data_IF_109774227982
#
_entry.id   IF_109774227982
#
_cell.length_a   1.000
_cell.length_b   1.000
_cell.length_c   1.000
_cell.angle_alpha   90.00
_cell.angle_beta   90.00
_cell.angle_gamma   90.00
#
_symmetry.space_group_name_H-M   'P 1'
#
loop_
_entity.id
_entity.type
_entity.pdbx_description
1 polymer ?
#
# COMPACT_ATOMS: atom_id res chain seq x y z
N UNK A 1 2.97 32.94 -10.37
CA UNK A 1 2.37 31.50 -9.94
C UNK A 1 3.50 31.02 -10.49
N UNK A 2 4.42 30.16 -10.66
CA UNK A 2 4.61 29.09 -11.61
C UNK A 2 3.63 28.04 -12.18
N UNK A 3 3.07 28.40 -13.18
CA UNK A 3 2.27 27.51 -13.99
C UNK A 3 3.20 25.79 -13.57
N UNK A 4 2.44 24.86 -12.69
CA UNK A 4 2.62 23.73 -13.27
C UNK A 4 2.40 22.94 -14.22
N UNK A 5 3.24 22.37 -15.41
CA UNK A 5 2.96 21.68 -16.30
C UNK A 5 1.98 20.63 -15.57
N UNK A 6 0.56 20.23 -16.59
CA UNK A 6 0.26 19.43 -15.97
C UNK A 6 0.55 17.88 -16.43
N UNK A 7 -0.02 16.53 -15.67
CA UNK A 7 0.73 15.65 -15.85
C UNK A 7 0.96 15.29 -17.20
N UNK A 8 2.00 15.11 -17.66
CA UNK A 8 2.14 13.94 -19.48
C UNK A 8 1.37 12.78 -19.06
N UNK A 9 0.46 12.73 -19.91
CA UNK A 9 -0.04 10.96 -20.02
C UNK A 9 0.68 9.79 -19.84
N UNK A 10 2.08 10.26 -19.76
CA UNK A 10 3.43 8.45 -19.19
C UNK A 10 3.69 8.43 -18.19
N UNK A 11 3.27 9.49 -17.09
CA UNK A 11 3.90 9.38 -15.46
C UNK A 11 3.26 9.05 -14.30
N UNK A 12 2.11 8.74 -14.15
CA UNK A 12 1.13 7.92 -13.09
C UNK A 12 1.30 6.46 -12.66
N UNK A 13 2.49 6.45 -11.83
CA UNK A 13 2.35 5.16 -11.24
C UNK A 13 2.12 5.03 -9.03
N UNK A 14 0.91 4.33 -9.65
CA UNK A 14 0.47 4.18 -7.99
C UNK A 14 1.21 3.36 -7.39
N UNK A 15 1.87 4.08 -6.31
CA UNK A 15 2.04 3.00 -5.51
C UNK A 15 1.44 2.37 -4.32
N UNK A 16 0.42 1.51 -5.04
CA UNK A 16 -0.97 1.34 -4.17
C UNK A 16 -0.30 -0.34 -4.22
N UNK A 17 0.10 -0.62 -2.73
CA UNK A 17 -0.95 -2.24 -1.90
C UNK A 17 -0.13 -2.20 -1.03
N UNK A 18 -0.97 -1.48 0.09
CA UNK A 18 -1.14 -1.58 1.50
C UNK A 18 -2.11 -0.43 1.43
N UNK A 19 -3.15 -0.21 1.52
CA UNK A 19 -4.12 0.66 1.97
C UNK A 19 -3.60 2.14 1.53
N UNK A 20 -2.22 2.12 0.53
CA UNK A 20 -2.23 3.82 0.57
C UNK A 20 -2.64 4.34 -0.69
N UNK A 21 -3.54 5.44 -0.46
CA UNK A 21 -3.54 6.17 -1.54
C UNK A 21 -2.47 6.25 -2.60
N UNK A 22 -2.48 6.16 -3.94
CA UNK A 22 -1.94 6.32 -5.11
C UNK A 22 -0.90 7.26 -5.54
N UNK A 23 0.78 7.25 -4.98
CA UNK A 23 1.52 8.37 -5.06
C UNK A 23 1.78 8.46 -6.62
N UNK A 24 1.62 9.32 -6.95
CA UNK A 24 2.17 9.97 -8.45
C UNK A 24 3.49 10.62 -8.71
N UNK A 25 4.25 9.45 -9.10
CA UNK A 25 5.59 9.92 -9.39
C UNK A 25 5.51 9.83 -10.85
N UNK A 26 6.06 11.51 -11.04
CA UNK A 26 6.18 11.98 -12.40
C UNK A 26 7.41 11.72 -13.34
N UNK A 27 7.63 10.62 -14.41
CA UNK A 27 8.75 10.24 -15.40
C UNK A 27 9.71 9.42 -14.60
N UNK A 28 9.11 8.36 -14.21
CA UNK A 28 10.63 7.38 -13.67
C UNK A 28 11.51 7.07 -14.36
N UNK A 29 11.91 7.43 -15.87
CA UNK A 29 12.82 7.60 -16.42
C UNK A 29 13.74 8.87 -16.16
N UNK A 30 13.61 9.74 -15.80
CA UNK A 30 14.13 10.54 -15.21
C UNK A 30 14.71 11.23 -13.76
N UNK A 31 15.58 10.45 -13.36
CA UNK A 31 16.42 10.84 -12.03
C UNK A 31 15.91 12.21 -11.53
N UNK A 32 16.44 13.51 -12.47
CA UNK A 32 16.55 14.23 -11.99
C UNK A 32 15.10 15.31 -11.95
N UNK A 33 13.77 14.49 -12.23
CA UNK A 33 12.88 14.71 -11.76
C UNK A 33 11.69 14.94 -11.18
N UNK A 34 12.55 13.73 -10.29
CA UNK A 34 11.72 13.47 -8.79
C UNK A 34 12.29 14.60 -8.13
N UNK A 35 11.31 15.54 -7.32
CA UNK A 35 11.57 16.17 -6.36
C UNK A 35 11.79 15.92 -4.81
N UNK A 36 13.34 15.84 -4.76
CA UNK A 36 14.41 15.32 -3.85
C UNK A 36 13.92 15.54 -2.60
N UNK A 37 13.79 17.39 -2.80
CA UNK A 37 13.13 18.37 -1.56
C UNK A 37 11.51 17.91 -0.79
N UNK A 38 10.80 17.39 -1.51
CA UNK A 38 9.39 17.29 -0.84
C UNK A 38 9.55 15.82 0.39
N UNK A 39 10.82 15.21 0.58
CA UNK A 39 11.23 13.86 1.34
C UNK A 39 12.09 13.83 1.69
N UNK A 40 11.61 13.71 3.23
CA UNK A 40 13.30 13.99 3.97
C UNK A 40 13.92 12.63 4.41
N UNK A 41 14.89 12.59 3.40
CA UNK A 41 15.73 11.45 3.41
C UNK A 41 15.95 11.33 1.52
N UNK A 42 15.59 12.23 0.59
CA UNK A 42 16.10 12.27 -0.61
C UNK A 42 15.40 11.01 -1.68
N UNK A 43 16.13 10.79 -2.64
CA UNK A 43 15.99 9.53 -3.66
C UNK A 43 16.03 8.24 -2.92
N UNK A 44 16.52 8.44 -2.00
CA UNK A 44 16.89 6.89 -0.95
C UNK A 44 15.44 6.08 -0.74
N UNK A 45 14.61 6.88 -0.63
CA UNK A 45 13.10 6.46 -0.76
C UNK A 45 12.67 5.84 -1.79
N UNK A 46 12.35 5.91 -2.76
CA UNK A 46 12.36 5.80 -4.29
C UNK A 46 13.73 5.22 -5.05
N UNK A 47 13.88 4.63 -4.34
CA UNK A 47 15.04 3.20 -5.74
C UNK A 47 13.83 2.56 -6.26
N UNK A 48 13.73 3.16 -7.36
CA UNK A 48 12.79 2.28 -8.41
C UNK A 48 13.01 0.69 -8.29
N UNK A 49 12.26 0.22 -7.97
CA UNK A 49 11.59 -1.39 -7.89
C UNK A 49 12.40 -1.67 -9.32
N UNK A 50 14.19 -2.15 -9.04
CA UNK A 50 14.35 -2.80 -10.21
C UNK A 50 13.95 -4.24 -10.74
N UNK A 51 12.51 -4.16 -10.52
CA UNK A 51 11.54 -5.40 -10.79
C UNK A 51 11.16 -5.14 -12.66
N UNK A 52 11.49 -4.05 -13.24
CA UNK A 52 11.41 -4.10 -14.73
C UNK A 52 11.94 -4.73 -15.44
N UNK A 53 13.39 -5.03 -14.62
CA UNK A 53 15.11 -5.81 -15.73
C UNK A 53 15.15 -7.70 -15.14
N UNK A 54 14.16 -7.57 -13.77
CA UNK A 54 14.37 -9.04 -13.68
C UNK A 54 13.39 -9.97 -14.14
N UNK A 55 13.76 -11.21 -14.24
CA UNK A 55 12.70 -11.99 -15.32
C UNK A 55 12.04 -12.67 -14.69
N UNK A 56 12.32 -12.44 -13.18
CA UNK A 56 11.56 -13.15 -11.86
C UNK A 56 10.48 -12.15 -11.24
N UNK A 57 10.33 -11.22 -11.35
CA UNK A 57 8.79 -10.00 -10.64
C UNK A 57 7.42 -10.63 -11.00
N UNK A 58 7.62 -12.04 -11.67
CA UNK A 58 6.43 -12.59 -11.59
C UNK A 58 6.23 -13.62 -10.42
N UNK A 59 7.08 -14.18 -9.99
CA UNK A 59 7.56 -14.37 -8.80
C UNK A 59 6.55 -13.73 -7.80
N UNK A 60 5.50 -14.69 -6.85
CA UNK A 60 4.54 -14.70 -5.76
C UNK A 60 5.59 -14.13 -4.86
N UNK A 61 5.85 -13.28 -4.70
CA UNK A 61 6.95 -12.47 -3.50
C UNK A 61 6.03 -13.47 -2.50
N UNK A 62 5.89 -14.23 -1.86
CA UNK A 62 5.55 -14.76 -0.69
C UNK A 62 5.74 -13.70 0.82
N UNK A 63 4.68 -13.26 1.20
CA UNK A 63 5.55 -12.29 2.18
C UNK A 63 5.87 -13.60 3.29
N UNK A 64 6.91 -13.09 4.19
CA UNK A 64 6.92 -13.52 5.15
C UNK A 64 6.80 -12.96 6.66
N UNK A 65 6.95 -13.09 7.72
CA UNK A 65 7.18 -12.38 9.09
C UNK A 65 8.01 -11.95 8.91
N UNK A 66 8.32 -10.66 9.20
CA UNK A 66 9.30 -10.05 9.37
C UNK A 66 9.46 -9.73 11.09
N UNK A 67 10.69 -8.53 11.30
CA UNK A 67 10.74 -8.29 12.77
C UNK A 67 9.75 -7.43 13.67
N UNK A 68 8.99 -6.81 12.37
CA UNK A 68 8.05 -5.62 12.25
C UNK A 68 6.91 -6.46 12.78
N UNK A 69 6.28 -7.34 12.32
CA UNK A 69 4.96 -8.16 12.94
C UNK A 69 5.67 -8.89 14.09
N UNK A 70 6.91 -9.67 14.38
CA UNK A 70 7.18 -9.83 15.52
C UNK A 70 6.88 -8.99 16.50
N UNK A 71 7.45 -7.60 16.35
CA UNK A 71 7.64 -6.62 17.42
C UNK A 71 6.23 -5.92 18.02
N UNK A 72 4.85 -5.74 16.52
CA UNK A 72 3.83 -5.86 16.77
C UNK A 72 3.28 -6.69 18.04
N UNK A 73 3.33 -7.99 17.45
CA UNK A 73 2.42 -9.53 18.27
C UNK A 73 2.92 -9.24 19.86
N UNK A 74 4.36 -9.22 19.96
CA UNK A 74 5.05 -8.66 20.92
C UNK A 74 4.71 -7.42 22.01
N UNK A 75 4.44 -6.65 21.30
CA UNK A 75 3.85 -5.35 22.34
C UNK A 75 2.88 -5.18 21.99
N UNK A 76 1.58 -5.83 21.34
CA UNK A 76 0.41 -5.99 21.23
C UNK A 76 -0.02 -6.99 21.94
N UNK A 77 0.39 -8.10 22.74
CA UNK A 77 0.28 -8.88 22.78
C UNK A 77 -1.59 -9.83 23.00
N UNK A 78 -2.40 -8.71 23.54
CA UNK A 78 -3.71 -9.02 24.22
C UNK A 78 -4.62 -7.81 23.41
N UNK A 79 -5.56 -7.85 23.15
CA UNK A 79 -6.70 -7.12 22.27
C UNK A 79 -6.94 -6.08 23.24
N UNK A 80 -7.20 -4.82 23.37
CA UNK A 80 -7.19 -3.74 24.28
C UNK A 80 -8.46 -2.72 23.02
N UNK A 81 -9.33 -1.95 23.74
CA UNK A 81 -9.50 -0.62 22.93
C UNK A 81 -8.35 -0.12 22.70
N UNK A 82 -7.78 0.22 21.82
CA UNK A 82 -6.51 1.21 21.37
C UNK A 82 -6.29 2.06 21.97
N UNK A 83 -5.38 2.10 22.65
CA UNK A 83 -5.12 3.30 23.37
C UNK A 83 -4.57 4.37 22.59
N UNK A 84 -3.87 4.39 21.67
CA UNK A 84 -3.24 5.29 20.28
C UNK A 84 -3.27 4.42 19.22
N UNK A 85 -3.49 5.88 18.17
CA UNK A 85 -3.21 5.42 16.69
C UNK A 85 -2.32 4.60 15.97
N UNK A 86 -1.24 4.78 16.64
CA UNK A 86 -0.19 3.66 16.38
C UNK A 86 -0.87 2.22 16.66
N UNK A 87 -1.02 1.98 17.94
CA UNK A 87 -1.23 0.27 17.89
C UNK A 87 -2.41 -0.32 16.97
N UNK A 88 -3.39 1.01 16.90
CA UNK A 88 -4.19 0.42 15.92
C UNK A 88 -4.09 0.39 14.87
N UNK A 89 -3.38 1.04 13.98
CA UNK A 89 -2.98 1.06 12.63
C UNK A 89 -1.80 -0.51 12.55
N UNK A 90 -0.72 -0.40 13.40
CA UNK A 90 0.52 -1.14 13.92
C UNK A 90 -0.66 -2.98 13.82
N UNK A 91 -1.62 -3.03 14.60
CA UNK A 91 -2.05 -4.48 14.55
C UNK A 91 -3.06 -4.50 13.54
N UNK A 92 -3.80 -3.57 12.95
CA UNK A 92 -4.58 -3.84 12.07
C UNK A 92 -3.78 -4.07 10.66
N UNK A 93 -2.79 -3.80 11.19
CA UNK A 93 -1.71 -4.17 9.51
C UNK A 93 -1.40 -5.51 9.52
N UNK A 94 -1.03 -6.06 10.76
CA UNK A 94 -0.16 -6.95 10.96
C UNK A 94 -1.84 -8.39 10.82
N UNK A 95 -2.79 -8.12 11.23
CA UNK A 95 -3.84 -8.75 11.29
C UNK A 95 -4.54 -8.90 9.28
N UNK A 96 -4.67 -7.65 8.85
CA UNK A 96 -4.62 -7.66 7.08
C UNK A 96 -3.63 -8.46 6.88
N UNK A 97 -2.27 -8.34 7.07
CA UNK A 97 -1.32 -9.20 6.44
C UNK A 97 -1.91 -10.89 6.71
N UNK A 98 -1.85 -11.42 7.72
CA UNK A 98 -2.64 -12.78 8.62
C UNK A 98 -3.67 -12.94 7.51
N UNK A 99 -4.53 -12.49 7.26
CA UNK A 99 -5.76 -12.60 6.54
C UNK A 99 -5.99 -12.69 4.86
N UNK A 100 -4.57 -11.75 4.43
CA UNK A 100 -4.23 -11.98 3.27
C UNK A 100 -3.71 -13.25 2.89
N UNK A 101 -2.43 -12.88 3.54
CA UNK A 101 -1.56 -14.81 3.65
C UNK A 101 -2.03 -15.91 4.82
N UNK A 102 -2.90 -16.47 4.49
CA UNK A 102 -3.40 -17.83 5.98
C UNK A 102 -2.05 -18.40 6.12
N UNK A 103 -1.09 -18.73 5.48
CA UNK A 103 0.17 -19.95 5.54
C UNK A 103 1.00 -19.14 6.29
N UNK A 104 1.11 -17.95 6.98
CA UNK A 104 1.67 -16.73 7.69
C UNK A 104 1.24 -16.92 9.23
N UNK A 105 -0.37 -17.23 9.43
CA UNK A 105 -0.76 -17.63 10.27
C UNK A 105 -0.70 -18.92 10.92
N UNK A 106 0.38 -19.60 11.38
CA UNK A 106 0.87 -20.37 12.33
C UNK A 106 1.28 -20.18 13.88
N UNK A 107 1.24 -21.23 14.66
CA UNK A 107 2.16 -20.91 15.71
C UNK A 107 1.42 -19.52 16.64
N UNK A 108 2.16 -18.54 17.19
CA UNK A 108 2.21 -17.51 17.69
C UNK A 108 1.12 -16.67 16.77
N UNK A 109 1.69 -16.32 15.99
CA UNK A 109 0.74 -15.25 14.99
C UNK A 109 -0.91 -15.65 14.63
N UNK A 110 -0.93 -17.34 14.89
CA UNK A 110 -2.14 -17.78 14.88
C UNK A 110 -2.91 -17.52 15.96
N UNK A 111 -2.17 -17.85 17.01
CA UNK A 111 -3.06 -17.22 18.89
C UNK A 111 -2.84 -15.54 18.79
N UNK A 112 -1.91 -14.88 18.48
CA UNK A 112 -2.76 -13.33 18.15
C UNK A 112 -3.87 -13.26 17.12
N UNK A 113 -3.47 -13.52 16.15
CA UNK A 113 -4.96 -13.78 14.96
C UNK A 113 -6.17 -13.37 15.90
N UNK A 114 -6.06 -15.16 16.70
CA UNK A 114 -7.07 -15.66 16.93
C UNK A 114 -7.70 -14.52 18.39
N UNK A 115 -6.81 -14.30 19.25
CA UNK A 115 -7.02 -13.43 20.41
C UNK A 115 -7.77 -12.27 19.79
N UNK A 116 -7.51 -11.22 18.68
CA UNK A 116 -7.85 -10.49 17.89
C UNK A 116 -9.11 -10.44 17.30
N UNK A 117 -9.55 -11.40 17.32
CA UNK A 117 -10.93 -11.58 16.48
C UNK A 117 -12.12 -10.78 16.28
N UNK A 118 -12.13 -10.30 17.52
CA UNK A 118 -13.41 -9.05 18.06
C UNK A 118 -12.94 -7.87 17.97
N UNK A 119 -11.92 -7.64 17.88
CA UNK A 119 -11.20 -6.68 18.72
C UNK A 119 -11.30 -5.89 17.40
N UNK A 120 -11.33 -4.14 17.32
CA UNK A 120 -11.33 -3.12 16.91
C UNK A 120 -10.55 -3.18 15.35
N UNK A 121 -9.28 -3.65 15.56
CA UNK A 121 -8.22 -3.99 13.89
C UNK A 121 -8.89 -4.80 13.46
N UNK A 122 -9.11 -6.33 13.94
CA UNK A 122 -9.77 -7.45 13.01
C UNK A 122 -11.07 -7.10 12.19
N UNK A 123 -11.98 -6.20 13.16
CA UNK A 123 -13.45 -5.33 12.18
C UNK A 123 -12.93 -4.60 11.00
N UNK A 124 -11.86 -3.48 11.11
CA UNK A 124 -11.62 -2.47 9.97
C UNK A 124 -10.66 -3.57 8.92
N UNK A 125 -9.57 -4.46 9.63
CA UNK A 125 -9.33 -5.16 8.69
C UNK A 125 -10.01 -6.37 7.88
N UNK A 126 -11.14 -6.71 8.29
CA UNK A 126 -12.47 -7.15 7.58
C UNK A 126 -12.86 -6.68 6.42
N UNK A 127 -13.19 -5.20 6.87
CA UNK A 127 -13.78 -4.69 5.92
C UNK A 127 -12.39 -4.24 4.62
N UNK A 128 -11.47 -3.90 5.40
CA UNK A 128 -10.44 -3.76 4.28
C UNK A 128 -10.40 -4.96 3.13
N UNK A 129 -10.42 -6.23 3.54
CA UNK A 129 -10.79 -7.18 3.15
C UNK A 129 -11.74 -7.54 1.69
N UNK A 130 -13.00 -6.65 2.22
CA UNK A 130 -13.88 -6.80 1.47
C UNK A 130 -14.16 -5.59 0.54
N UNK A 131 -13.30 -4.69 0.57
CA UNK A 131 -13.10 -3.35 -0.22
C UNK A 131 -12.25 -3.93 -0.52
N UNK A 132 -11.23 -4.71 -1.03
CA UNK A 132 -10.31 -5.20 -1.90
C UNK A 132 -10.67 -6.17 -3.06
N UNK A 133 -11.60 -7.15 -2.25
CA UNK A 133 -11.82 -8.28 -3.23
C UNK A 133 -12.88 -7.16 -3.92
N UNK A 134 -13.86 -6.47 -3.72
CA UNK A 134 -14.72 -5.63 -4.65
C UNK A 134 -14.06 -4.73 -5.96
N UNK A 135 -12.94 -4.44 -5.66
CA UNK A 135 -11.88 -3.51 -6.01
C UNK A 135 -10.98 -4.59 -7.55
N UNK A 136 -10.37 -5.96 -7.05
CA UNK A 136 -10.29 -7.05 -7.86
C UNK A 136 -11.09 -7.43 -9.30
N UNK A 137 -12.70 -8.15 -8.42
CA UNK A 137 -13.84 -8.27 -9.19
C UNK A 137 -13.89 -7.09 -9.95
N UNK A 138 -14.03 -5.86 -10.12
CA UNK A 138 -14.33 -4.69 -10.73
C UNK A 138 -12.66 -4.83 -11.98
N UNK A 139 -11.47 -4.67 -11.65
CA UNK A 139 -10.56 -4.68 -12.24
C UNK A 139 -10.76 -5.68 -13.76
N UNK A 140 -11.14 -7.16 -13.65
CA UNK A 140 -11.13 -8.04 -14.52
C UNK A 140 -12.15 -7.16 -15.35
N UNK A 141 -13.67 -6.92 -14.87
CA UNK A 141 -14.65 -6.60 -15.69
C UNK A 141 -14.38 -4.97 -16.53
N UNK A 142 -13.66 -4.39 -15.92
CA UNK A 142 -13.00 -2.77 -16.78
C UNK A 142 -12.34 -2.76 -17.67
N UNK A 143 -11.49 -3.95 -17.75
CA UNK A 143 -10.47 -4.68 -19.37
C UNK A 143 -11.56 -4.74 -20.43
N UNK A 144 -12.05 -5.84 -20.16
CA UNK A 144 -13.53 -5.82 -20.76
C UNK A 144 -14.29 -5.01 -21.48
N UNK A 145 -14.84 -3.91 -20.64
CA UNK A 145 -15.16 -2.75 -20.89
C UNK A 145 -15.02 -2.17 -21.92
N UNK A 146 -13.83 -1.44 -21.06
CA UNK A 146 -12.63 -0.91 -21.87
C UNK A 146 -12.03 -1.27 -23.81
N UNK A 147 -12.24 -2.71 -23.54
CA UNK A 147 -12.15 -3.56 -24.72
C UNK A 147 -13.51 -3.22 -25.72
N UNK A 148 -14.55 -3.27 -25.45
CA UNK A 148 -15.88 -3.08 -25.93
C UNK A 148 -16.52 -0.90 -26.05
N UNK A 149 -15.77 -0.58 -25.37
CA UNK A 149 -16.18 0.53 -25.80
C UNK A 149 -14.87 1.38 -27.11
N UNK A 150 -13.94 0.64 -27.01
CA UNK A 150 -12.84 0.72 -28.13
C UNK A 150 -13.58 0.15 -29.37
N UNK A 151 -14.23 -1.10 -29.22
CA UNK A 151 -14.90 -1.39 -30.74
C UNK A 151 -15.96 -0.76 -31.13
N UNK A 152 -16.43 -0.41 -29.94
CA UNK A 152 -18.05 0.59 -30.03
C UNK A 152 -17.57 1.97 -31.07
N UNK A 153 -16.13 2.45 -30.67
CA UNK A 153 -15.88 3.72 -30.83
C UNK A 153 -15.37 3.45 -32.65
N UNK A 154 -14.57 2.43 -32.35
CA UNK A 154 -14.24 1.78 -34.14
C UNK A 154 -15.64 1.81 -35.17
N UNK A 155 -16.43 1.22 -34.50
CA UNK A 155 -17.55 1.25 -35.64
C UNK A 155 -18.27 2.48 -35.58
N UNK A 156 -18.32 3.06 -35.14
CA UNK A 156 -19.09 4.43 -35.07
C UNK A 156 -18.25 5.41 -35.90
N UNK A 157 -16.53 5.47 -36.27
CA UNK A 157 -16.14 6.39 -36.75
C UNK A 157 -16.15 5.28 -38.26
N UNK A 158 -16.41 4.01 -38.42
CA UNK A 158 -16.82 3.86 -40.02
C UNK A 158 -17.95 4.19 -40.46
N UNK A 159 -18.80 4.05 -39.36
CA UNK A 159 -20.33 4.45 -39.95
C UNK A 159 -20.23 5.95 -40.29
N UNK A 160 -19.84 6.84 -39.44
CA UNK A 160 -19.36 8.32 -39.36
C UNK A 160 -18.22 8.56 -41.14
N UNK A 161 -17.46 7.31 -41.20
CA UNK A 161 -16.86 7.53 -42.48
C UNK A 161 -17.37 7.41 -43.60
N UNK A 162 -18.63 6.55 -43.86
CA UNK A 162 -19.75 5.67 -44.78
C UNK A 162 -20.29 7.37 -44.81
N UNK A 163 -21.10 7.96 -43.67
CA UNK A 163 -21.94 8.87 -43.91
C UNK A 163 -20.98 9.87 -44.78
N UNK A 164 -19.68 10.60 -44.57
CA UNK A 164 -19.24 11.17 -45.10
C UNK A 164 -19.05 11.13 -46.91
N UNK A 165 -19.28 9.97 -47.10
CA UNK A 165 -19.50 9.66 -48.16
C UNK A 165 -20.66 10.13 -49.25
N UNK A 166 -21.54 10.26 -48.82
CA UNK A 166 -22.58 10.55 -48.92
C UNK A 166 -22.80 11.98 -49.28
N UNK A 167 -22.62 12.64 -50.29
CA UNK A 167 -22.26 14.14 -50.79
C UNK A 167 -24.08 14.72 -51.22
N UNK A 168 -24.71 13.66 -52.08
CA UNK A 168 -26.26 14.05 -52.13
C UNK A 168 -27.53 12.43 -51.80
N UNK A 169 -28.11 13.55 -51.16
CA UNK A 169 -29.11 11.98 -50.86
C UNK A 169 -30.56 11.63 -52.11
N UNK A 170 -29.87 12.45 -53.24
CA UNK A 170 -30.59 11.75 -53.81
C UNK A 170 -30.41 10.45 -54.82
N UNK A 171 -28.78 10.17 -54.92
CA UNK A 171 -28.43 8.53 -55.21
C UNK A 171 -27.43 8.25 -54.41
N UNK A 172 -27.92 7.38 -53.08
CA UNK A 172 -26.99 6.48 -52.24
C UNK A 172 -27.13 5.20 -53.03
N UNK A 173 -25.48 5.04 -53.40
CA UNK A 173 -25.47 3.54 -54.21
C UNK A 173 -26.21 2.57 -52.94
N UNK A 174 -27.15 1.22 -53.39
CA UNK A 174 -27.29 0.59 -52.51
C UNK A 174 -25.86 -0.12 -51.98
N UNK A 175 -25.17 -0.43 -52.33
CA UNK A 175 -23.65 -1.08 -51.04
C UNK A 175 -23.38 -0.54 -50.13
N UNK A 176 -23.32 0.98 -50.47
CA UNK A 176 -23.27 2.05 -48.99
C UNK A 176 -24.38 1.72 -47.77
N UNK A 177 -25.38 1.86 -48.74
CA UNK A 177 -26.73 1.44 -47.79
C UNK A 177 -26.47 -0.04 -46.41
N UNK A 178 -25.79 -1.42 -47.61
CA UNK A 178 -26.13 -2.55 -46.57
C UNK A 178 -24.94 -2.58 -46.34
N UNK A 179 -23.41 -1.67 -46.42
CA UNK A 179 -22.38 -1.63 -45.37
C UNK A 179 -23.42 -1.06 -44.28
N UNK A 180 -23.90 0.14 -44.37
CA UNK A 180 -24.23 0.84 -43.37
C UNK A 180 -24.97 0.25 -42.17
N UNK A 181 -25.97 -0.55 -42.60
CA UNK A 181 -26.94 -1.54 -41.97
C UNK A 181 -26.21 -2.14 -41.29
N UNK A 182 -25.03 -2.84 -41.94
CA UNK A 182 -23.99 -4.19 -41.44
C UNK A 182 -23.87 -3.73 -40.12
N UNK A 183 -23.00 -2.01 -40.42
CA UNK A 183 -22.64 -1.38 -39.14
C UNK A 183 -22.99 -1.03 -37.83
N UNK A 184 -24.58 -0.61 -38.58
CA UNK A 184 -25.39 -0.73 -37.27
C UNK A 184 -25.86 -1.47 -36.27
N UNK A 185 -25.90 -2.68 -37.06
CA UNK A 185 -26.53 -4.17 -36.15
C UNK A 185 -25.15 -4.42 -35.45
N UNK A 186 -23.58 -4.45 -35.90
CA UNK A 186 -22.65 -4.38 -35.14
C UNK A 186 -22.46 -3.59 -34.48
N UNK A 187 -22.86 -2.33 -34.31
CA UNK A 187 -22.89 -1.57 -32.63
C UNK A 187 -24.17 -1.88 -32.08
N UNK A 188 -25.26 -2.39 -32.60
CA UNK A 188 -26.31 -2.81 -31.66
C UNK A 188 -25.90 -4.06 -30.24
N UNK A 189 -25.23 -4.97 -31.35
CA UNK A 189 -24.56 -6.43 -30.39
C UNK A 189 -23.74 -5.62 -29.73
N UNK A 190 -22.59 -4.85 -29.82
CA UNK A 190 -21.70 -4.43 -28.79
C UNK A 190 -22.17 -3.49 -27.86
N UNK A 191 -23.46 -3.14 -28.30
CA UNK A 191 -23.78 -1.84 -27.16
C UNK A 191 -24.56 -2.96 -25.73
N UNK A 192 -25.10 -3.83 -26.77
CA UNK A 192 -25.90 -5.11 -26.07
C UNK A 192 -25.03 -5.71 -25.32
N UNK A 193 -23.58 -6.41 -25.97
CA UNK A 193 -22.98 -7.00 -24.62
C UNK A 193 -22.47 -6.21 -24.15
N UNK A 194 -22.32 -4.60 -23.89
CA UNK A 194 -21.97 -3.50 -22.65
C UNK A 194 -22.57 -3.52 -21.95
N UNK A 195 -23.81 -3.30 -21.96
CA UNK A 195 -24.82 -3.22 -20.95
C UNK A 195 -25.26 -4.51 -20.13
N UNK A 196 -25.16 -5.44 -21.07
CA UNK A 196 -25.04 -6.98 -20.29
C UNK A 196 -24.20 -6.76 -19.13
N UNK A 197 -22.65 -6.43 -19.79
CA UNK A 197 -21.76 -6.49 -19.04
C UNK A 197 -21.43 -5.64 -17.35
N UNK A 198 -22.30 -4.74 -17.79
CA UNK A 198 -22.45 -3.58 -16.81
C UNK A 198 -23.66 -4.06 -15.72
N UNK A 199 -24.42 -4.60 -16.27
CA UNK A 199 -25.96 -5.45 -15.16
C UNK A 199 -24.97 -6.44 -14.31
N UNK A 200 -24.17 -7.52 -15.35
CA UNK A 200 -23.75 -8.39 -14.30
C UNK A 200 -22.68 -7.78 -13.43
N UNK A 201 -21.97 -6.67 -13.89
CA UNK A 201 -20.80 -6.21 -12.56
C UNK A 201 -21.81 -5.82 -11.23
N UNK A 202 -22.57 -4.61 -11.60
CA UNK A 202 -23.54 -3.96 -10.62
C UNK A 202 -23.99 -5.18 -9.68
N UNK A 203 -24.97 -6.44 -10.32
CA UNK A 203 -25.40 -7.62 -9.68
C UNK A 203 -24.32 -8.13 -8.74
N UNK A 204 -23.26 -8.17 -9.22
CA UNK A 204 -21.98 -8.88 -8.36
C UNK A 204 -21.41 -8.17 -7.22
N UNK A 205 -21.51 -6.69 -7.54
CA UNK A 205 -21.01 -5.86 -6.55
C UNK A 205 -22.23 -5.75 -4.98
N UNK A 206 -23.49 -5.67 -5.96
CA UNK A 206 -24.44 -5.46 -4.67
C UNK A 206 -24.28 -6.25 -3.40
N UNK A 207 -24.17 -7.75 -3.72
CA UNK A 207 -24.46 -8.17 -2.49
C UNK A 207 -22.70 -7.73 -1.32
N UNK A 208 -21.42 -7.73 -1.82
CA UNK A 208 -20.72 -7.40 -1.07
C UNK A 208 -21.09 -5.79 -0.44
N UNK A 209 -21.00 -4.85 -1.21
CA UNK A 209 -21.80 -3.11 -0.86
C UNK A 209 -22.37 -3.69 0.43
N UNK A 210 -23.56 -3.85 0.17
CA UNK A 210 -24.64 -4.54 1.46
C UNK A 210 -23.78 -5.32 2.31
N UNK A 211 -23.41 -5.90 2.89
CA UNK A 211 -22.08 -6.72 3.41
C UNK A 211 -21.17 -5.41 4.19
N UNK A 212 -20.46 -4.54 3.25
CA UNK A 212 -19.76 -3.82 3.45
C UNK A 212 -20.34 -2.44 4.47
N UNK A 213 -21.45 -2.42 3.72
CA UNK A 213 -22.76 -1.32 4.85
C UNK A 213 -23.21 -1.80 6.28
N UNK A 214 -23.38 -3.56 5.77
CA UNK A 214 -24.07 -3.55 7.55
C UNK A 214 -23.09 -3.88 8.17
N UNK A 215 -21.29 -4.03 7.64
CA UNK A 215 -20.07 -4.45 8.46
C UNK A 215 -19.48 -2.56 9.04
N UNK A 216 -19.62 -1.87 8.05
CA UNK A 216 -19.28 -0.47 8.30
C UNK A 216 -20.43 0.34 9.49
N UNK A 217 -21.43 0.05 9.74
CA UNK A 217 -22.57 0.40 10.65
C UNK A 217 -21.94 -0.52 11.91
N UNK A 218 -21.78 -1.51 11.79
CA UNK A 218 -21.39 -2.35 13.20
C UNK A 218 -19.72 -1.77 13.45
N UNK A 219 -19.08 -1.62 13.11
CA UNK A 219 -17.09 -0.86 13.22
C UNK A 219 -17.71 -0.21 14.81
N UNK A 220 -16.71 -0.41 15.42
CA UNK A 220 -16.76 0.55 16.74
C UNK A 220 -16.17 2.28 16.08
N UNK A 221 -16.93 3.44 16.78
CA UNK A 221 -16.41 4.83 16.62
C UNK A 221 -15.97 5.15 18.25
N UNK A 222 -15.25 4.59 18.89
CA UNK A 222 -14.99 4.98 19.98
C UNK A 222 -13.83 6.10 20.04
N UNK A 223 -12.83 6.08 19.18
CA UNK A 223 -11.55 6.53 18.93
C UNK A 223 -11.50 7.71 17.66
N UNK A 224 -11.31 9.20 17.51
CA UNK A 224 -11.65 9.68 16.72
C UNK A 224 -11.22 9.14 15.16
N UNK A 225 -9.79 8.67 15.01
CA UNK A 225 -9.71 7.57 14.22
C UNK A 225 -9.94 6.45 13.46
N UNK A 226 -11.19 5.62 14.63
CA UNK A 226 -12.34 4.83 14.14
C UNK A 226 -13.35 5.89 13.29
N UNK A 227 -13.66 6.38 14.03
CA UNK A 227 -14.55 7.68 13.74
C UNK A 227 -14.41 8.08 12.13
N UNK A 228 -13.05 8.61 12.07
CA UNK A 228 -12.75 9.10 10.78
C UNK A 228 -12.99 8.01 9.35
N UNK A 229 -12.72 6.70 9.65
CA UNK A 229 -12.48 5.66 8.90
C UNK A 229 -13.36 5.24 8.35
N UNK A 230 -14.81 5.25 9.40
CA UNK A 230 -15.88 5.30 9.40
C UNK A 230 -16.60 5.95 8.32
N UNK A 231 -16.07 7.10 8.29
CA UNK A 231 -16.74 7.97 7.49
C UNK A 231 -16.23 7.89 5.98
N UNK A 232 -15.16 7.81 6.02
CA UNK A 232 -14.79 7.59 4.76
C UNK A 232 -15.16 6.32 4.18
N UNK A 233 -15.07 5.41 4.66
CA UNK A 233 -15.77 4.15 4.39
C UNK A 233 -17.36 4.12 3.68
N UNK A 234 -17.69 4.82 4.57
CA UNK A 234 -19.50 5.13 4.19
C UNK A 234 -19.70 5.73 2.70
N UNK A 235 -18.29 7.09 2.42
CA UNK A 235 -18.28 7.86 1.26
C UNK A 235 -17.89 7.00 -0.07
N UNK A 236 -16.73 6.02 0.93
CA UNK A 236 -16.53 4.73 -0.62
C UNK A 236 -17.65 3.85 -1.02
N UNK A 237 -18.15 3.37 -0.14
CA UNK A 237 -19.46 2.70 -0.36
C UNK A 237 -20.56 3.30 -1.46
N UNK A 238 -20.53 4.31 -1.21
CA UNK A 238 -21.47 5.24 -1.98
C UNK A 238 -21.38 5.15 -3.33
N UNK A 239 -19.53 5.78 -3.51
CA UNK A 239 -18.88 6.16 -4.41
C UNK A 239 -19.29 4.67 -5.54
N UNK A 240 -19.05 3.46 -4.83
CA UNK A 240 -18.71 2.09 -5.46
C UNK A 240 -19.97 1.72 -6.39
N UNK A 241 -21.02 1.76 -5.71
CA UNK A 241 -22.76 2.03 -6.47
C UNK A 241 -22.49 2.86 -7.29
N UNK A 242 -21.72 4.15 -7.30
CA UNK A 242 -21.87 4.88 -8.80
C UNK A 242 -22.56 6.21 -8.07
N UNK A 243 -23.06 6.16 -6.91
CA UNK A 243 -23.48 7.53 -6.28
C UNK A 243 -22.66 9.18 -6.46
N UNK A 244 -23.31 10.16 -6.75
CA UNK A 244 -22.41 11.23 -6.56
C UNK A 244 -22.22 11.50 -5.29
N UNK A 245 -21.16 12.32 -4.92
CA UNK A 245 -20.73 12.71 -3.91
C UNK A 245 -21.49 13.93 -3.00
N UNK A 246 -22.34 13.97 -2.18
CA UNK A 246 -22.85 14.99 -1.45
C UNK A 246 -22.01 16.14 -0.87
N UNK A 247 -22.50 17.12 -0.85
CA UNK A 247 -21.66 18.36 -0.20
C UNK A 247 -21.66 18.16 0.98
N UNK A 248 -22.17 17.46 1.80
CA UNK A 248 -21.46 16.71 3.21
C UNK A 248 -21.04 16.16 3.79
N UNK A 249 -21.20 15.06 2.53
CA UNK A 249 -19.57 14.19 2.55
C UNK A 249 -18.17 14.86 2.12
N UNK A 250 -18.48 15.57 1.25
CA UNK A 250 -17.22 16.80 0.45
C UNK A 250 -16.59 17.40 2.45
N UNK A 251 -17.65 18.05 2.95
CA UNK A 251 -17.27 18.83 3.97
C UNK A 251 -16.74 17.71 4.84
N UNK A 252 -17.19 16.58 5.03
CA UNK A 252 -16.84 15.54 6.23
C UNK A 252 -15.34 15.68 5.90
N UNK A 253 -15.00 14.66 4.60
CA UNK A 253 -13.79 14.59 4.20
C UNK A 253 -12.83 16.02 4.36
N UNK A 254 -13.04 16.99 4.03
CA UNK A 254 -12.11 18.65 4.06
C UNK A 254 -12.00 18.25 5.85
N UNK A 255 -13.51 18.30 6.53
CA UNK A 255 -12.90 18.70 8.43
C UNK A 255 -11.84 17.28 8.24
N UNK A 256 -12.03 15.60 7.81
CA UNK A 256 -10.71 14.71 7.99
C UNK A 256 -9.29 15.40 7.61
N UNK A 257 -9.41 15.90 6.69
CA UNK A 257 -8.09 16.20 6.09
C UNK A 257 -7.18 17.25 6.68
N UNK A 258 -8.16 18.34 7.29
CA UNK A 258 -7.54 19.02 8.27
C UNK A 258 -7.28 18.78 9.76
N UNK A 259 -7.59 17.69 10.21
CA UNK A 259 -7.02 17.18 11.18
C UNK A 259 -5.35 16.84 11.29
N UNK A 260 -4.81 16.97 12.39
CA UNK A 260 -3.40 16.37 12.76
C UNK A 260 -3.28 14.74 12.80
N UNK A 261 -2.41 14.57 11.69
CA UNK A 261 -1.30 13.67 11.70
C UNK A 261 -1.35 12.49 12.61
N UNK A 262 -0.97 12.92 13.95
CA UNK A 262 -1.35 12.11 15.29
C UNK A 262 -2.78 11.40 15.71
N UNK A 263 -3.95 12.60 15.20
CA UNK A 263 -5.51 11.88 15.19
C UNK A 263 -5.77 11.31 14.29
N UNK A 264 -5.57 12.04 13.49
CA UNK A 264 -5.81 11.12 11.56
C UNK A 264 -5.56 10.36 11.33
N UNK A 265 -4.59 10.03 11.44
CA UNK A 265 -2.80 8.94 10.58
C UNK A 265 -3.46 9.44 9.48
N UNK A 266 -3.44 7.94 8.46
CA UNK A 266 -3.83 7.38 7.30
C UNK A 266 -4.83 8.35 6.38
N UNK A 267 -5.88 8.23 7.42
CA UNK A 267 -7.38 8.74 7.15
C UNK A 267 -7.13 10.53 7.03
N UNK A 268 -6.18 11.42 6.99
CA UNK A 268 -5.82 12.70 6.69
C UNK A 268 -5.79 12.91 5.21
N UNK A 269 -4.85 11.83 4.68
CA UNK A 269 -4.71 11.57 3.14
C UNK A 269 -5.63 11.18 2.53
N UNK A 270 -6.03 10.11 2.90
CA UNK A 270 -7.58 9.21 2.43
C UNK A 270 -8.80 10.19 1.83
N UNK A 271 -8.71 10.74 2.98
CA UNK A 271 -9.86 11.95 2.95
C UNK A 271 -9.48 12.98 2.17
N UNK A 272 -8.47 13.40 1.86
CA UNK A 272 -8.09 14.57 0.83
C UNK A 272 -7.58 14.11 -0.77
N UNK A 273 -7.38 12.61 -1.00
CA UNK A 273 -7.59 11.77 -1.86
C UNK A 273 -8.89 11.67 -2.80
N UNK A 274 -9.50 11.86 -2.13
CA UNK A 274 -11.49 11.58 -2.73
C UNK A 274 -11.67 13.03 -2.80
N UNK A 275 -11.63 13.42 -2.26
CA UNK A 275 -11.85 15.33 -2.83
C UNK A 275 -10.97 15.83 -3.88
N UNK A 276 -12.13 16.54 -4.91
CA UNK A 276 -11.06 17.26 -6.13
C UNK A 276 -10.20 18.01 -5.61
N UNK A 277 -8.65 17.78 -6.64
CA UNK A 277 -8.20 18.56 -6.43
C UNK A 277 -8.19 20.38 -6.07
N UNK A 278 -8.99 20.67 -6.42
CA UNK A 278 -9.79 22.77 -6.13
C UNK A 278 -9.95 22.84 -4.86
N UNK A 279 -10.28 21.51 -4.44
CA UNK A 279 -11.41 21.71 -2.83
C UNK A 279 -9.81 22.31 -1.57
N UNK A 280 -8.28 22.57 -2.18
CA UNK A 280 -7.48 22.77 -1.32
C UNK A 280 -6.94 21.59 -0.25
N UNK A 281 -7.66 20.38 -0.19
CA UNK A 281 -7.40 19.61 0.83
C UNK A 281 -6.13 18.72 0.57
N UNK A 282 -5.82 18.83 -0.68
CA UNK A 282 -3.99 18.13 -0.71
C UNK A 282 -2.93 19.46 -0.03
N UNK A 283 -3.15 20.80 0.19
CA UNK A 283 -2.25 21.43 0.09
C UNK A 283 -2.33 21.65 1.63
N UNK A 284 -3.51 21.16 2.37
CA UNK A 284 -3.17 20.95 3.46
C UNK A 284 -2.94 19.92 4.10
N UNK A 285 -2.75 18.84 3.59
CA UNK A 285 -1.95 17.11 4.10
C UNK A 285 -0.78 17.40 3.89
N UNK A 286 -0.33 18.31 3.04
CA UNK A 286 1.55 18.54 2.62
C UNK A 286 2.23 19.83 3.66
N UNK A 287 0.99 20.96 3.68
CA UNK A 287 1.83 22.15 4.30
C UNK A 287 0.98 22.21 5.36
N UNK A 288 0.29 22.00 6.11
CA UNK A 288 -1.08 21.83 7.34
C UNK A 288 -0.44 22.38 8.51
N UNK A 289 -0.26 23.61 8.83
CA UNK A 289 0.09 24.05 10.71
C UNK A 289 0.05 23.03 11.59
N UNK A 290 0.71 22.18 11.63
CA UNK A 290 0.52 20.96 12.93
C UNK A 290 1.45 21.83 14.01
N UNK A 291 1.39 23.23 14.24
CA UNK A 291 1.82 24.05 15.62
C UNK A 291 0.95 23.51 16.70
N UNK A 292 -0.33 23.70 16.27
CA UNK A 292 -1.27 22.90 17.11
C UNK A 292 -1.85 21.46 17.75
N UNK A 293 -0.64 20.92 17.10
CA UNK A 293 -1.26 19.26 17.04
C UNK A 293 -0.21 18.62 18.21
N UNK A 294 -1.11 17.86 19.16
CA UNK A 294 -0.12 17.03 19.93
C UNK A 294 1.21 16.38 19.63
N UNK A 295 2.47 16.86 20.08
CA UNK A 295 3.97 16.56 20.19
C UNK A 295 3.43 14.76 19.79
N UNK A 296 4.00 14.10 18.30
CA UNK A 296 4.29 13.28 17.95
C UNK A 296 4.82 12.19 19.29
N UNK A 297 3.60 11.17 19.65
CA UNK A 297 4.45 10.44 20.34
C UNK A 297 5.57 9.79 19.51
N UNK A 298 6.69 10.35 19.90
CA UNK A 298 8.14 9.53 19.46
C UNK A 298 7.84 8.21 20.05
N UNK A 299 7.43 7.20 18.93
CA UNK A 299 7.63 5.84 19.11
C UNK A 299 8.49 5.20 19.98
N UNK A 300 8.42 5.30 20.99
CA UNK A 300 9.36 4.83 21.79
C UNK A 300 9.43 3.28 21.26
N UNK A 301 9.72 2.94 20.06
CA UNK A 301 10.68 1.79 20.12
C UNK A 301 12.10 2.44 21.08
N UNK A 302 11.75 2.03 22.39
CA UNK A 302 12.71 1.62 23.21
C UNK A 302 13.14 0.71 21.73
N UNK A 303 14.25 1.36 21.76
CA UNK A 303 15.66 1.22 20.88
C UNK A 303 15.96 -0.20 22.17
N UNK A 304 15.54 -1.18 22.37
CA UNK A 304 15.85 -2.31 23.07
C UNK A 304 17.36 -2.13 23.42
N UNK A 305 18.13 -1.95 24.56
CA UNK A 305 19.00 -0.88 24.24
C UNK A 305 20.29 -2.17 23.53
N UNK A 306 20.60 -1.76 22.81
CA UNK A 306 21.13 -2.88 21.62
C UNK A 306 22.28 -4.11 22.53
N UNK A 307 21.98 -4.70 23.15
CA UNK A 307 22.18 -6.01 23.65
C UNK A 307 23.88 -5.96 23.42
N UNK A 308 23.91 -5.30 22.26
CA UNK A 308 25.95 -5.54 22.11
C UNK A 308 25.87 -3.54 21.57
N UNK A 309 27.09 -3.26 20.97
CA UNK A 309 27.52 -2.74 20.60
C UNK A 309 28.67 -2.73 19.21
N UNK A 310 28.60 -2.64 18.08
CA UNK A 310 29.82 -2.35 17.45
C UNK A 310 30.91 -1.58 16.91
N UNK A 311 32.02 -2.11 16.94
CA UNK A 311 33.18 -1.24 16.83
C UNK A 311 34.36 -1.87 15.99
N UNK A 312 35.24 -0.76 14.91
CA UNK A 312 34.92 -0.33 14.65
C UNK A 312 33.49 -0.14 13.30
N UNK A 313 32.91 0.81 13.40
CA UNK A 313 31.67 1.06 12.64
C UNK A 313 32.00 2.28 11.66
N UNK A 314 32.64 2.79 10.24
CA UNK A 314 32.70 1.66 9.24
C UNK A 314 33.59 0.90 9.45
N UNK A 315 33.71 -0.83 8.99
CA UNK A 315 35.15 -1.57 9.36
C UNK A 315 35.85 -1.77 7.88
N UNK A 316 36.59 -2.04 8.28
CA UNK A 316 37.70 -2.82 6.98
C UNK A 316 37.75 -4.40 6.74
N UNK A 317 38.48 -4.77 7.68
CA UNK A 317 39.39 -5.97 8.07
C UNK A 317 38.07 -7.12 9.09
N UNK A 318 37.98 -6.32 10.51
CA UNK A 318 37.30 -6.89 11.59
C UNK A 318 36.76 -5.91 12.11
N UNK A 319 35.76 -6.92 12.79
CA UNK A 319 34.65 -5.91 13.33
C UNK A 319 34.20 -6.58 14.90
N UNK A 320 34.45 -5.70 16.39
CA UNK A 320 33.95 -6.17 17.37
C UNK A 320 32.81 -5.76 17.45
N UNK A 321 32.12 -6.83 18.40
CA UNK A 321 30.89 -6.97 18.99
C UNK A 321 31.15 -7.40 20.41
N UNK A 322 31.33 -6.02 21.10
CA UNK A 322 30.74 -5.92 22.68
C UNK A 322 29.33 -5.98 22.71
N UNK A 323 29.29 -7.13 23.97
CA UNK A 323 27.99 -7.73 24.34
C UNK A 323 27.99 -6.98 25.94
N UNK A 324 26.77 -6.48 26.26
CA UNK A 324 26.88 -5.21 27.42
C UNK A 324 26.47 -6.96 28.33
N UNK A 325 25.75 -7.88 28.27
CA UNK A 325 25.88 -9.31 29.15
C UNK A 325 26.89 -10.28 28.04
N UNK A 326 27.49 -11.32 28.97
CA UNK A 326 28.46 -12.43 28.47
C UNK A 326 26.96 -13.44 27.56
N UNK A 327 27.35 -13.15 26.22
CA UNK A 327 26.52 -13.53 25.04
C UNK A 327 26.84 -15.35 24.96
N UNK A 328 25.80 -16.05 24.77
CA UNK A 328 26.17 -17.62 23.98
C UNK A 328 24.75 -17.49 23.23
N UNK A 329 25.16 -18.01 22.17
CA UNK A 329 24.09 -18.34 21.05
C UNK A 329 24.86 -18.02 19.20
N UNK A 330 23.71 -17.68 18.06
CA UNK A 330 24.44 -17.55 17.05
C UNK A 330 24.40 -16.12 16.61
N UNK A 331 25.62 -15.55 15.95
CA UNK A 331 25.64 -14.31 15.58
C UNK A 331 25.14 -14.65 13.85
N UNK A 332 24.84 -13.75 13.23
CA UNK A 332 24.61 -14.10 11.43
C UNK A 332 24.67 -12.66 11.39
N UNK A 333 26.06 -12.38 10.24
CA UNK A 333 26.01 -11.47 9.28
C UNK A 333 25.19 -11.52 8.25
N UNK A 334 24.03 -10.42 7.61
CA UNK A 334 22.96 -10.55 6.82
C UNK A 334 23.00 -9.15 5.35
N UNK A 335 23.23 -9.76 4.28
CA UNK A 335 23.28 -8.61 3.75
C UNK A 335 21.98 -7.69 3.94
N UNK A 336 21.99 -6.93 2.52
CA UNK A 336 21.05 -5.30 2.94
C UNK A 336 19.65 -7.06 2.11
N UNK A 337 19.84 -7.63 2.03
CA UNK A 337 18.49 -8.44 1.02
C UNK A 337 18.28 -9.41 2.15
N UNK A 338 18.88 -9.53 3.36
CA UNK A 338 18.25 -10.53 4.29
C UNK A 338 18.92 -11.56 4.71
N UNK A 339 20.09 -12.08 2.91
CA UNK A 339 20.71 -13.33 2.88
C UNK A 339 21.50 -13.59 3.55
N UNK A 340 21.76 -14.74 4.77
CA UNK A 340 23.18 -15.02 5.35
C UNK A 340 24.08 -14.75 4.87
N UNK A 341 25.21 -14.03 4.76
CA UNK A 341 26.61 -14.19 4.58
C UNK A 341 27.75 -14.86 5.46
N UNK A 342 27.13 -14.15 6.45
CA UNK A 342 28.17 -15.37 7.32
C UNK A 342 27.88 -15.76 8.58
N UNK A 343 28.34 -16.89 9.20
CA UNK A 343 27.83 -17.04 10.52
C UNK A 343 28.50 -18.12 11.65
N UNK A 344 27.70 -17.47 13.03
CA UNK A 344 28.96 -18.20 13.85
C UNK A 344 28.44 -18.64 14.85
N UNK A 345 28.42 -19.65 15.69
CA UNK A 345 28.11 -20.03 17.15
C UNK A 345 29.10 -19.71 18.23
N UNK A 346 28.98 -19.27 18.85
CA UNK A 346 29.39 -18.81 20.35
C UNK A 346 28.82 -19.66 21.16
N UNK A 347 30.15 -20.42 21.28
CA UNK A 347 29.69 -21.94 22.70
C UNK A 347 30.14 -21.37 24.45
N UNK A 348 30.92 -20.53 24.34
CA UNK A 348 31.38 -20.19 25.62
C UNK A 348 30.50 -18.50 25.73
N UNK A 349 30.61 -18.10 26.75
CA UNK A 349 29.81 -16.84 27.85
C UNK A 349 30.93 -15.87 27.00
N UNK A 350 31.19 -14.85 26.34
CA UNK A 350 31.95 -14.20 25.52
C UNK A 350 31.43 -12.78 26.16
N UNK A 351 32.16 -11.38 26.27
CA UNK A 351 31.38 -10.26 26.69
C UNK A 351 32.50 -9.80 25.00
N UNK A 352 33.51 -10.23 24.44
CA UNK A 352 34.06 -9.17 23.09
C UNK A 352 34.15 -10.80 22.21
N UNK A 353 33.32 -10.32 21.12
CA UNK A 353 33.71 -11.44 20.13
C UNK A 353 34.42 -10.22 18.57
N UNK A 354 35.33 -10.96 18.30
CA UNK A 354 36.13 -10.14 16.94
C UNK A 354 35.95 -11.07 15.76
N UNK A 355 35.56 -10.66 14.86
CA UNK A 355 34.50 -11.37 13.18
C UNK A 355 35.35 -10.39 12.51
N UNK A 356 36.47 -11.77 11.36
CA UNK A 356 36.76 -11.17 10.35
C UNK A 356 35.85 -10.91 9.37
N UNK A 357 35.81 -9.72 8.69
CA UNK A 357 34.72 -9.47 7.58
C UNK A 357 35.74 -9.37 6.72
N UNK A 358 36.69 -9.74 6.13
CA UNK A 358 37.69 -9.78 4.86
C UNK A 358 36.99 -10.37 3.83
N UNK A 359 36.24 -11.02 4.04
CA UNK A 359 35.53 -11.74 2.67
C UNK A 359 34.23 -10.91 2.19
N UNK A 360 33.76 -9.65 3.06
CA UNK A 360 32.65 -9.33 2.83
C UNK A 360 32.79 -8.10 1.63
N UNK A 361 32.33 -7.73 0.80
CA UNK A 361 32.13 -6.82 -0.28
C UNK A 361 31.94 -5.63 0.34
N UNK A 362 32.65 -4.19 -0.25
CA UNK A 362 31.90 -2.90 -0.02
C UNK A 362 30.43 -2.90 0.05
N UNK A 363 30.02 -2.18 1.13
CA UNK A 363 28.54 -2.39 1.38
C UNK A 363 27.88 -1.96 3.04
N UNK A 364 26.62 -2.34 3.06
CA UNK A 364 25.98 -2.22 4.10
C UNK A 364 25.44 -3.89 4.81
N UNK A 365 25.91 -3.96 6.49
CA UNK A 365 25.43 -5.75 6.69
C UNK A 365 24.69 -4.93 8.02
N UNK A 366 23.75 -6.33 8.11
CA UNK A 366 22.76 -6.34 9.74
C UNK A 366 23.84 -7.50 10.29
N UNK A 367 24.06 -7.46 11.90
CA UNK A 367 24.70 -8.43 12.44
C UNK A 367 23.56 -8.70 13.75
N UNK A 368 22.91 -9.89 13.18
CA UNK A 368 22.11 -10.38 14.26
C UNK A 368 22.18 -11.52 15.26
N UNK A 369 22.06 -11.31 16.09
CA UNK A 369 22.10 -12.24 17.31
C UNK A 369 21.08 -13.03 17.69
N UNK A 370 21.28 -14.24 17.81
CA UNK A 370 19.77 -15.45 18.74
C UNK A 370 20.50 -15.81 19.94
N UNK A 371 19.93 -16.00 20.96
CA UNK A 371 19.99 -16.85 22.03
C UNK A 371 20.52 -18.43 21.74
N UNK A 372 21.05 -19.03 22.69
CA UNK A 372 21.06 -20.43 22.77
C UNK A 372 19.72 -21.28 22.52
N UNK A 373 18.26 -20.60 22.95
CA UNK A 373 17.14 -21.34 22.63
C UNK A 373 16.47 -20.91 21.31
N UNK A 374 16.98 -20.22 20.53
CA UNK A 374 16.97 -19.66 19.27
C UNK A 374 16.29 -18.32 19.11
N UNK A 375 15.60 -18.17 19.94
CA UNK A 375 15.52 -16.61 20.18
C UNK A 375 16.24 -15.58 19.80
N UNK A 376 15.59 -14.66 18.71
CA UNK A 376 15.89 -13.31 18.40
C UNK A 376 16.68 -12.58 19.49
N UNK A 377 17.53 -11.78 20.04
CA UNK A 377 17.74 -10.93 20.89
C UNK A 377 18.25 -9.71 20.66
N UNK A 378 18.65 -9.30 19.35
CA UNK A 378 19.02 -8.34 18.93
C UNK A 378 19.75 -8.42 17.56
N UNK A 379 19.66 -6.50 16.43
CA UNK A 379 20.13 -6.45 15.77
C UNK A 379 20.90 -5.53 15.26
N UNK A 380 21.90 -5.18 15.05
CA UNK A 380 22.79 -4.02 14.45
C UNK A 380 23.28 -3.90 13.01
N UNK A 381 23.25 -2.81 12.38
CA UNK A 381 23.91 -2.16 11.22
C UNK A 381 25.14 -1.70 11.17
N UNK A 382 26.12 -2.80 10.02
CA UNK A 382 27.20 -1.90 10.38
C UNK A 382 27.76 -1.71 8.44
N UNK A 383 29.31 -0.98 8.36
CA UNK A 383 29.30 -0.87 6.88
C UNK A 383 31.03 -1.27 7.00
N UNK A 384 31.27 -1.96 5.86
CA UNK A 384 32.52 -2.64 5.27
C UNK A 384 32.77 -1.32 4.73
N UNK A 385 33.79 -1.15 4.73
CA UNK A 385 34.49 0.15 3.36
C UNK A 385 35.82 0.24 3.63
N UNK A 386 36.42 -0.29 2.56
CA UNK A 386 37.71 -0.78 2.01
C UNK A 386 38.91 0.52 0.66
#
# INVERSE_FOLDING_TARGET
MPSYPGPSSETAYILGNVGFSEFFVPDMNDPNKVPTDRFPGGAAWFKPFQCLQAPDCSGNIVPNIDEYDEWVRTTYPVPQTPSSLSEWQDTRSLISKLMRYPLLATGDMLAFKNAYSQSSSMLFARFDSLMNALSVTTASSQTTLKNLDISIQGVQAQISALDALVSDTSTIPAGLMTSRATLLNELTILSNQRNYLLEQNSSAKEPILNALEVLNNALPANQVFEQNQKVINAIAISQARGLAMSQQDSLALFAISQQCVQIAGRTKGRAASMLPPESGAHYWVEHGDDSGCPPVEERNITQQASEFSLSPNPCTSNLSVHFNSPFVGNISILDVSGRVVQQQVVHEKLQVLNISVEQLSNGVYILACKNATGEFSSSSKFVVLR
#
